data_IF_216278070787
#
_entry.id   IF_216278070787
#
_cell.length_a   1.000
_cell.length_b   1.000
_cell.length_c   1.000
_cell.angle_alpha   90.00
_cell.angle_beta   90.00
_cell.angle_gamma   90.00
#
_symmetry.space_group_name_H-M   'P 1'
#
loop_
_entity.id
_entity.type
_entity.pdbx_description
1 polymer ?
#
# COMPACT_ATOMS: atom_id res chain seq x y z
N UNK A 1 32.62 9.24 -1.59
CA UNK A 1 33.66 9.29 -3.20
C UNK A 1 32.99 9.02 -4.54
N UNK A 2 32.08 8.49 -4.75
CA UNK A 2 31.90 7.46 -5.81
C UNK A 2 30.65 8.02 -6.62
N UNK A 3 29.93 8.95 -6.00
CA UNK A 3 29.11 10.40 -6.95
C UNK A 3 29.77 11.42 -7.24
N UNK A 4 31.05 11.42 -7.29
CA UNK A 4 31.79 12.47 -7.78
C UNK A 4 32.52 11.74 -8.90
N UNK A 5 32.86 10.53 -9.24
CA UNK A 5 33.14 9.64 -10.05
C UNK A 5 32.29 9.40 -11.09
N UNK A 6 30.52 9.23 -10.70
CA UNK A 6 29.33 9.45 -11.53
C UNK A 6 29.48 10.12 -12.01
N UNK A 7 29.66 11.41 -11.84
CA UNK A 7 29.51 12.86 -12.26
C UNK A 7 30.63 13.17 -13.50
N UNK A 8 31.90 13.16 -13.08
CA UNK A 8 32.94 13.09 -13.29
C UNK A 8 32.97 12.57 -15.38
N UNK A 9 32.54 10.76 -14.39
CA UNK A 9 32.50 9.96 -15.94
C UNK A 9 30.73 10.38 -16.68
N UNK A 10 29.78 11.41 -16.40
CA UNK A 10 28.93 11.53 -16.76
C UNK A 10 29.54 13.22 -17.55
N UNK A 11 30.50 13.73 -17.26
CA UNK A 11 31.18 15.21 -17.50
C UNK A 11 32.03 14.85 -18.50
N UNK A 12 32.27 13.77 -18.63
CA UNK A 12 33.80 13.31 -19.43
C UNK A 12 33.07 13.08 -21.02
N UNK A 13 32.03 12.11 -20.34
CA UNK A 13 30.40 11.67 -21.82
C UNK A 13 30.47 12.37 -22.24
N UNK A 14 29.94 13.24 -21.59
CA UNK A 14 29.66 14.73 -22.35
C UNK A 14 30.22 15.37 -23.19
N UNK A 15 31.41 15.68 -22.36
CA UNK A 15 32.98 16.46 -22.67
C UNK A 15 32.95 15.36 -24.40
N UNK A 16 32.91 14.14 -24.97
CA UNK A 16 33.42 13.51 -25.99
C UNK A 16 32.29 14.01 -26.75
N UNK A 17 30.66 13.66 -26.66
CA UNK A 17 29.64 13.86 -27.00
C UNK A 17 29.81 15.60 -28.01
N UNK A 18 30.23 16.99 -26.87
CA UNK A 18 30.28 17.97 -27.02
C UNK A 18 31.56 18.39 -27.92
N UNK A 19 32.40 17.29 -28.19
CA UNK A 19 34.06 17.59 -29.53
C UNK A 19 33.32 17.07 -30.45
N UNK A 20 32.51 16.06 -30.22
CA UNK A 20 31.85 15.17 -31.62
C UNK A 20 30.72 16.26 -32.13
N UNK A 21 29.85 16.58 -31.69
CA UNK A 21 28.86 17.91 -32.04
C UNK A 21 29.70 19.28 -32.53
N UNK A 22 31.19 19.39 -32.06
CA UNK A 22 31.80 20.39 -32.76
C UNK A 22 32.20 20.07 -33.78
N UNK A 23 31.95 19.04 -33.92
CA UNK A 23 32.60 18.71 -35.62
C UNK A 23 31.35 18.51 -36.99
N UNK A 24 30.50 18.89 -36.22
CA UNK A 24 28.96 18.86 -37.18
C UNK A 24 28.55 19.88 -36.95
N UNK A 25 28.38 20.99 -38.12
CA UNK A 25 28.15 22.49 -37.95
C UNK A 25 26.38 22.90 -37.57
N UNK A 26 25.72 21.86 -38.14
CA UNK A 26 24.16 21.79 -37.62
C UNK A 26 23.68 20.98 -36.69
N UNK A 27 24.15 20.42 -35.57
CA UNK A 27 24.27 19.46 -34.63
C UNK A 27 23.13 19.54 -33.90
N UNK A 28 23.02 21.07 -33.65
CA UNK A 28 22.18 21.64 -32.21
C UNK A 28 20.69 21.68 -33.49
N UNK A 29 20.47 21.39 -34.84
CA UNK A 29 19.57 21.49 -35.43
C UNK A 29 19.31 19.97 -35.69
N UNK A 30 19.87 18.86 -35.49
CA UNK A 30 19.58 17.26 -35.73
C UNK A 30 18.74 17.15 -34.79
N UNK A 31 17.47 16.38 -35.05
CA UNK A 31 16.14 16.02 -34.93
C UNK A 31 16.23 14.62 -34.68
N UNK A 32 15.72 13.79 -33.62
CA UNK A 32 15.57 12.40 -33.39
C UNK A 32 14.61 11.81 -34.59
N UNK A 33 14.77 10.73 -35.76
CA UNK A 33 13.67 10.53 -36.46
C UNK A 33 12.88 9.43 -36.30
N UNK A 34 13.05 8.65 -35.08
CA UNK A 34 12.67 7.49 -34.34
C UNK A 34 11.55 7.74 -33.83
N UNK A 35 10.46 6.45 -34.01
CA UNK A 35 9.18 6.65 -33.41
C UNK A 35 9.39 7.11 -31.95
N UNK A 36 10.29 6.65 -31.34
CA UNK A 36 10.09 6.99 -29.80
C UNK A 36 10.59 8.69 -29.01
N UNK A 37 11.43 8.78 -30.10
CA UNK A 37 11.60 10.43 -29.64
C UNK A 37 11.71 11.19 -31.04
N UNK A 38 10.60 11.34 -31.79
CA UNK A 38 10.49 11.72 -32.36
C UNK A 38 10.22 13.50 -32.69
N UNK A 39 10.94 14.14 -33.46
CA UNK A 39 10.98 15.53 -32.75
C UNK A 39 11.79 16.08 -31.78
N UNK A 40 12.70 15.70 -31.21
CA UNK A 40 13.57 16.03 -30.13
C UNK A 40 14.78 16.11 -30.67
N UNK A 41 15.94 16.98 -29.89
CA UNK A 41 17.20 17.44 -30.02
C UNK A 41 17.50 16.15 -30.30
N UNK A 42 18.36 15.92 -30.97
CA UNK A 42 19.49 14.50 -30.89
C UNK A 42 20.25 14.86 -29.91
N UNK A 43 20.86 15.74 -29.83
CA UNK A 43 22.25 15.68 -28.83
C UNK A 43 22.05 15.84 -27.41
N UNK A 44 20.15 16.13 -27.28
CA UNK A 44 19.92 16.31 -25.64
C UNK A 44 19.13 14.66 -25.50
N UNK A 45 19.03 13.83 -26.71
CA UNK A 45 18.72 12.69 -26.34
C UNK A 45 19.75 11.48 -26.24
N UNK A 46 20.86 11.96 -26.69
CA UNK A 46 21.90 11.26 -27.04
C UNK A 46 23.07 11.57 -25.37
N UNK A 47 22.77 13.07 -24.84
CA UNK A 47 23.56 13.22 -23.70
C UNK A 47 22.39 12.49 -22.56
N UNK A 48 21.41 12.27 -22.49
CA UNK A 48 20.52 11.54 -21.65
C UNK A 48 20.79 10.30 -21.52
N UNK A 49 20.74 9.26 -22.78
CA UNK A 49 21.23 8.07 -23.18
C UNK A 49 22.60 7.68 -22.62
N UNK A 50 23.61 8.66 -22.33
CA UNK A 50 25.27 8.63 -22.11
C UNK A 50 25.04 8.65 -20.75
N UNK A 51 24.27 9.81 -19.86
CA UNK A 51 24.37 9.52 -18.32
C UNK A 51 23.60 8.85 -18.28
N UNK A 52 22.36 8.25 -18.54
CA UNK A 52 21.96 7.20 -17.93
C UNK A 52 22.82 5.79 -18.09
N UNK A 53 23.37 5.40 -18.94
CA UNK A 53 24.16 4.30 -19.29
C UNK A 53 25.60 4.05 -18.23
N UNK A 54 25.69 5.53 -18.00
CA UNK A 54 26.77 5.77 -17.02
C UNK A 54 26.64 5.40 -15.79
N UNK A 55 25.04 5.78 -15.04
CA UNK A 55 24.44 5.72 -14.03
C UNK A 55 24.09 4.48 -13.38
N UNK A 56 23.76 3.47 -14.98
CA UNK A 56 22.81 1.91 -14.57
C UNK A 56 23.54 0.86 -13.65
N UNK A 57 22.86 0.67 -12.96
CA UNK A 57 23.51 -0.34 -11.48
C UNK A 57 23.92 -1.98 -12.28
N UNK A 58 24.86 -1.80 -13.09
CA UNK A 58 25.32 -2.99 -13.40
C UNK A 58 26.03 -4.02 -12.81
N UNK A 59 26.43 -3.64 -11.55
CA UNK A 59 26.79 -4.53 -10.71
C UNK A 59 25.43 -5.92 -10.09
N UNK A 60 24.01 -5.18 -10.44
CA UNK A 60 23.53 -6.15 -10.04
C UNK A 60 22.50 -6.15 -11.06
N UNK A 61 23.35 -6.50 -12.16
CA UNK A 61 22.97 -6.85 -14.03
C UNK A 61 21.39 -6.19 -14.23
N UNK A 62 21.02 -5.14 -13.75
CA UNK A 62 20.62 -4.49 -14.70
C UNK A 62 20.68 -3.82 -15.90
N UNK A 63 19.62 -4.03 -16.60
CA UNK A 63 19.38 -2.85 -18.04
C UNK A 63 18.54 -1.55 -17.40
N UNK A 64 18.93 -0.49 -18.15
CA UNK A 64 18.43 0.88 -18.22
C UNK A 64 18.18 1.26 -19.63
N UNK A 65 16.79 1.49 -19.89
CA UNK A 65 15.93 2.56 -21.11
C UNK A 65 15.53 3.32 -21.12
N UNK A 66 16.27 3.97 -21.79
CA UNK A 66 15.47 5.47 -21.75
C UNK A 66 13.90 5.25 -22.80
N UNK A 67 13.11 5.47 -21.87
CA UNK A 67 11.31 4.90 -22.52
C UNK A 67 10.75 6.58 -23.49
N UNK A 68 10.89 7.62 -22.81
CA UNK A 68 10.19 9.14 -23.69
C UNK A 68 10.72 10.50 -23.08
N UNK A 69 11.18 11.00 -23.86
CA UNK A 69 11.31 12.04 -23.86
C UNK A 69 10.11 13.24 -24.05
N UNK A 70 9.28 13.38 -23.21
CA UNK A 70 7.78 13.85 -22.76
C UNK A 70 8.45 15.83 -23.31
N UNK A 71 8.08 16.45 -24.24
CA UNK A 71 8.04 17.97 -24.39
C UNK A 71 7.02 18.43 -23.72
N UNK A 72 7.37 18.83 -22.04
CA UNK A 72 6.92 19.56 -21.24
C UNK A 72 6.58 21.30 -21.84
N UNK A 73 5.16 21.32 -22.44
CA UNK A 73 4.87 22.59 -22.75
C UNK A 73 5.53 23.87 -21.16
N UNK A 74 6.00 23.23 -20.51
CA UNK A 74 6.40 24.12 -19.43
C UNK A 74 7.49 24.87 -19.84
N UNK A 75 7.21 26.45 -19.99
CA UNK A 75 8.17 27.41 -20.57
C UNK A 75 9.33 27.23 -19.19
N UNK A 76 10.22 27.05 -19.45
CA UNK A 76 11.44 26.98 -18.41
C UNK A 76 11.61 28.86 -18.32
N UNK A 77 12.04 29.33 -17.53
CA UNK A 77 12.68 30.78 -17.44
C UNK A 77 13.12 31.23 -19.17
N UNK A 78 12.51 32.20 -19.21
CA UNK A 78 12.94 32.43 -21.36
C UNK A 78 12.28 31.93 -22.32
N UNK A 79 11.55 30.68 -22.13
CA UNK A 79 10.30 30.34 -23.25
C UNK A 79 10.87 28.77 -23.50
N UNK A 80 12.28 28.64 -23.16
CA UNK A 80 12.86 27.67 -23.45
C UNK A 80 12.03 26.18 -23.39
N UNK A 81 11.85 24.95 -24.41
CA UNK A 81 11.25 23.55 -24.13
C UNK A 81 11.89 22.98 -23.43
N UNK A 82 11.36 22.33 -22.24
CA UNK A 82 12.04 21.48 -20.85
C UNK A 82 11.34 20.51 -21.63
N UNK A 83 12.53 19.14 -21.77
CA UNK A 83 12.52 17.61 -21.59
C UNK A 83 12.64 17.05 -20.61
N UNK A 84 12.00 16.26 -20.33
CA UNK A 84 12.12 15.47 -18.65
C UNK A 84 12.34 13.72 -19.27
N UNK A 85 13.73 13.15 -19.35
CA UNK A 85 13.53 11.89 -19.90
C UNK A 85 12.89 11.08 -18.83
N UNK A 86 12.58 10.29 -19.16
CA UNK A 86 11.74 8.91 -18.19
C UNK A 86 12.78 7.57 -18.60
N UNK A 87 13.45 7.26 -17.60
CA UNK A 87 14.27 6.20 -17.15
C UNK A 87 13.17 4.87 -17.11
N UNK A 88 13.31 3.71 -17.29
CA UNK A 88 13.29 2.40 -16.94
C UNK A 88 14.17 1.64 -16.64
N UNK A 89 14.22 1.46 -15.29
CA UNK A 89 15.35 0.37 -14.90
C UNK A 89 14.83 -0.67 -14.71
N UNK A 90 15.44 -2.11 -15.28
CA UNK A 90 14.88 -3.21 -14.96
C UNK A 90 16.22 -4.12 -14.40
N UNK A 91 15.77 -4.86 -13.37
CA UNK A 91 16.34 -5.89 -12.39
C UNK A 91 15.78 -6.86 -11.85
N UNK A 92 14.46 -7.18 -13.07
CA UNK A 92 13.44 -8.74 -13.11
C UNK A 92 14.26 -9.99 -12.87
N UNK A 93 13.95 -10.76 -12.24
CA UNK A 93 14.96 -11.98 -12.08
C UNK A 93 16.80 -12.14 -11.58
N UNK A 94 16.89 -11.52 -10.82
CA UNK A 94 18.28 -10.73 -10.66
C UNK A 94 18.84 -11.51 -9.52
N UNK A 95 17.97 -12.23 -8.49
CA UNK A 95 17.97 -12.81 -7.21
C UNK A 95 18.26 -11.73 -6.23
N UNK A 96 17.85 -10.47 -6.34
CA UNK A 96 18.48 -9.27 -5.60
C UNK A 96 17.33 -9.58 -4.21
N UNK A 97 18.50 -9.61 -3.09
CA UNK A 97 18.01 -9.42 -1.21
C UNK A 97 17.22 -8.10 -1.39
N UNK A 98 18.21 -6.90 -1.74
CA UNK A 98 17.96 -5.62 -1.26
C UNK A 98 17.85 -4.67 -2.82
N UNK A 99 17.06 -3.52 -3.11
CA UNK A 99 17.09 -2.55 -3.33
C UNK A 99 18.22 -2.32 -4.22
N UNK A 100 18.88 -1.93 -5.43
CA UNK A 100 19.99 -1.29 -5.86
C UNK A 100 20.26 -0.04 -5.01
N UNK A 101 21.53 0.25 -4.86
CA UNK A 101 22.06 1.68 -3.78
C UNK A 101 21.89 2.88 -4.86
N UNK A 102 22.24 2.77 -6.48
CA UNK A 102 21.91 3.76 -7.04
C UNK A 102 21.39 3.28 -8.35
N UNK A 103 20.55 4.58 -8.58
CA UNK A 103 19.33 4.70 -9.87
C UNK A 103 19.81 5.58 -10.30
N UNK A 104 19.67 5.38 -11.53
CA UNK A 104 20.14 7.30 -13.10
C UNK A 104 19.10 7.77 -12.05
N UNK A 105 19.38 9.28 -12.73
CA UNK A 105 18.65 10.37 -11.82
C UNK A 105 16.96 10.94 -12.78
N UNK A 106 17.24 10.37 -13.60
CA UNK A 106 15.85 10.35 -14.00
C UNK A 106 15.02 9.23 -14.48
N UNK A 107 15.54 8.10 -13.57
CA UNK A 107 14.68 6.73 -13.30
C UNK A 107 13.35 7.21 -12.78
N UNK A 108 12.01 6.61 -13.27
CA UNK A 108 10.59 7.07 -13.28
C UNK A 108 10.06 5.59 -13.39
N UNK A 109 10.62 4.27 -13.26
CA UNK A 109 10.43 3.50 -14.01
C UNK A 109 10.76 1.98 -13.21
N UNK A 110 11.04 1.12 -12.26
CA UNK A 110 11.38 0.36 -11.70
C UNK A 110 11.13 -1.01 -11.50
N UNK A 111 11.43 -2.06 -12.30
CA UNK A 111 11.26 -3.64 -12.30
C UNK A 111 12.30 -4.05 -11.59
N UNK A 112 11.80 -4.76 -10.34
CA UNK A 112 12.10 -5.77 -9.31
C UNK A 112 11.51 -6.95 -9.02
N UNK A 113 10.98 -7.19 -9.84
CA UNK A 113 9.30 -8.83 -9.71
C UNK A 113 10.91 -9.64 -10.11
N UNK A 114 10.56 -11.05 -9.32
CA UNK A 114 10.99 -12.06 -9.09
C UNK A 114 12.19 -12.05 -8.01
N UNK A 115 12.58 -11.53 -7.18
CA UNK A 115 13.35 -11.18 -6.46
C UNK A 115 13.18 -11.98 -4.77
N UNK A 116 14.01 -11.05 -4.13
CA UNK A 116 14.37 -11.83 -2.85
C UNK A 116 14.34 -10.51 -1.71
N UNK A 117 13.61 -9.50 -2.07
CA UNK A 117 13.24 -8.35 -1.83
C UNK A 117 12.85 -8.15 -0.68
N UNK A 118 12.93 -7.77 0.48
CA UNK A 118 11.90 -7.70 1.71
C UNK A 118 11.58 -6.36 1.91
N UNK A 119 12.79 -5.44 2.29
CA UNK A 119 12.54 -4.33 2.72
C UNK A 119 12.37 -3.02 1.84
N UNK A 120 11.76 -2.32 1.91
CA UNK A 120 10.90 -0.96 1.19
C UNK A 120 11.38 0.07 1.35
N UNK A 121 12.67 0.26 2.55
CA UNK A 121 12.89 2.00 2.95
C UNK A 121 14.26 2.59 2.11
N UNK A 122 14.56 1.66 1.24
CA UNK A 122 15.55 2.42 0.12
C UNK A 122 14.41 3.26 -0.65
N UNK A 123 12.85 3.02 -0.96
CA UNK A 123 12.38 3.58 -1.43
C UNK A 123 12.11 5.04 -0.94
N UNK A 124 12.02 5.05 0.83
CA UNK A 124 11.66 6.56 0.84
C UNK A 124 13.34 7.23 1.54
N UNK A 125 14.23 6.63 2.24
CA UNK A 125 15.59 6.51 2.31
C UNK A 125 16.48 7.34 1.42
N UNK A 126 16.27 7.13 0.71
CA UNK A 126 17.48 6.88 -0.76
C UNK A 126 17.06 7.79 -1.56
N UNK A 127 17.77 9.09 -1.94
CA UNK A 127 17.70 10.19 -2.59
C UNK A 127 17.62 9.78 -4.22
N UNK A 128 18.19 8.29 -4.81
CA UNK A 128 17.89 8.04 -5.85
C UNK A 128 16.92 7.67 -6.40
N UNK A 129 15.71 7.19 -5.38
CA UNK A 129 14.34 6.92 -5.54
C UNK A 129 13.49 7.84 -5.79
N UNK A 130 14.07 9.00 -5.46
CA UNK A 130 12.85 10.21 -5.64
C UNK A 130 11.97 10.44 -6.52
N UNK A 131 12.43 10.42 -7.50
CA UNK A 131 11.76 10.50 -8.52
C UNK A 131 11.14 9.19 -9.71
N UNK A 132 11.10 7.99 -9.20
CA UNK A 132 10.86 6.71 -9.42
C UNK A 132 9.27 6.69 -8.69
N UNK A 133 8.43 6.83 -9.77
CA UNK A 133 6.74 6.38 -9.91
C UNK A 133 6.44 5.35 -10.05
N UNK A 134 6.70 4.48 -10.38
CA UNK A 134 6.14 3.04 -11.07
C UNK A 134 7.07 2.14 -10.62
N UNK A 135 6.93 1.38 -9.46
CA UNK A 135 7.61 0.39 -8.94
C UNK A 135 7.08 -1.32 -8.80
N UNK A 136 7.81 -2.23 -9.47
CA UNK A 136 6.75 -3.59 -10.04
C UNK A 136 7.57 -4.14 -9.00
N UNK A 137 7.18 -4.68 -7.77
CA UNK A 137 7.80 -5.85 -6.72
C UNK A 137 7.02 -7.18 -6.71
N UNK A 138 6.63 -7.20 -7.85
CA UNK A 138 6.08 -8.99 -7.93
C UNK A 138 6.95 -9.42 -7.77
N UNK A 139 6.37 -11.03 -6.82
CA UNK A 139 7.15 -12.29 -6.74
C UNK A 139 8.44 -12.14 -5.49
N UNK A 140 7.93 -10.93 -4.68
CA UNK A 140 9.25 -10.98 -3.57
C UNK A 140 8.88 -11.14 -2.81
N UNK A 141 9.70 -11.11 -1.01
CA UNK A 141 9.54 -11.50 0.17
C UNK A 141 8.77 -10.45 0.96
N UNK A 142 8.22 -9.56 0.19
CA UNK A 142 8.02 -8.20 0.82
C UNK A 142 6.51 -8.54 2.15
N UNK A 143 6.55 -8.42 3.65
CA UNK A 143 5.89 -8.68 4.51
C UNK A 143 5.04 -7.63 5.14
N UNK A 144 5.48 -6.38 4.81
CA UNK A 144 4.72 -5.30 5.41
C UNK A 144 5.45 -4.05 4.15
N UNK A 145 4.14 -3.31 4.35
CA UNK A 145 4.18 -1.70 3.42
C UNK A 145 4.52 -0.54 4.53
N UNK A 146 4.17 -0.79 5.89
CA UNK A 146 4.78 0.40 6.86
C UNK A 146 5.82 1.00 6.78
N UNK A 147 6.96 0.56 6.51
CA UNK A 147 7.82 1.66 6.42
C UNK A 147 8.17 2.69 5.13
N UNK A 148 6.48 2.48 4.38
CA UNK A 148 6.41 3.32 3.23
C UNK A 148 5.56 4.67 3.94
N UNK A 149 4.71 4.52 5.42
CA UNK A 149 3.91 5.56 5.79
C UNK A 149 4.19 6.49 5.92
N UNK A 150 3.50 7.36 5.29
CA UNK A 150 4.14 8.81 5.95
C UNK A 150 5.24 9.74 4.79
N UNK A 151 5.39 8.72 4.11
CA UNK A 151 6.87 8.82 3.31
C UNK A 151 6.14 9.94 1.61
N UNK A 152 7.16 10.65 1.45
CA UNK A 152 6.82 11.76 0.41
C UNK A 152 6.40 10.49 -1.05
N UNK A 153 7.46 9.29 -1.09
CA UNK A 153 7.50 8.15 -2.27
C UNK A 153 6.17 7.98 -2.20
N UNK A 154 5.03 7.50 -0.98
CA UNK A 154 3.63 7.03 -1.03
C UNK A 154 2.33 7.78 -1.05
N UNK A 155 2.99 9.12 -0.85
CA UNK A 155 1.64 10.54 -1.59
C UNK A 155 2.07 10.92 -3.42
N UNK A 156 2.92 10.43 -4.00
CA UNK A 156 3.65 10.59 -5.53
C UNK A 156 3.64 9.28 -6.27
N UNK A 157 3.46 8.52 -5.85
CA UNK A 157 3.83 6.90 -6.68
C UNK A 157 2.61 7.24 -7.83
N UNK A 158 2.79 6.30 -9.03
CA UNK A 158 1.82 6.14 -9.79
C UNK A 158 1.45 5.28 -10.25
N UNK A 159 2.36 3.81 -10.17
CA UNK A 159 2.16 2.78 -9.73
C UNK A 159 2.78 1.85 -8.85
N UNK A 160 2.33 0.85 -7.88
CA UNK A 160 2.91 0.52 -7.00
C UNK A 160 1.95 -1.29 -7.49
N UNK A 161 2.90 -2.45 -7.26
CA UNK A 161 2.95 -3.64 -7.90
C UNK A 161 3.61 -4.48 -6.82
N UNK A 162 2.66 -4.97 -6.01
CA UNK A 162 2.91 -5.74 -5.16
C UNK A 162 2.71 -7.68 -4.82
N UNK A 163 1.88 -8.03 -6.15
CA UNK A 163 1.42 -8.89 -6.34
C UNK A 163 2.39 -10.68 -5.96
N UNK A 164 2.14 -11.40 -5.20
CA UNK A 164 2.65 -12.41 -4.94
C UNK A 164 3.51 -12.25 -3.68
N UNK A 165 3.92 -11.60 -3.41
CA UNK A 165 4.23 -11.42 -1.84
C UNK A 165 3.79 -11.81 -0.48
N UNK A 166 4.52 -11.65 0.40
CA UNK A 166 4.01 -12.28 1.60
C UNK A 166 3.53 -11.75 2.55
N UNK A 167 2.58 -10.42 1.87
CA UNK A 167 1.82 -9.89 2.62
C UNK A 167 0.70 -10.04 3.29
N UNK A 168 0.57 -10.32 4.98
CA UNK A 168 -0.47 -11.02 5.42
C UNK A 168 -1.54 -9.65 5.56
N UNK A 169 -1.36 -8.67 6.67
CA UNK A 169 -2.08 -7.60 6.88
C UNK A 169 -2.19 -6.58 6.12
N UNK A 170 -3.13 -5.98 5.67
CA UNK A 170 -2.60 -3.93 4.74
C UNK A 170 -2.53 -3.42 5.87
N UNK A 171 -2.18 -2.12 6.20
CA UNK A 171 -2.37 -0.98 6.97
C UNK A 171 -2.91 -0.30 6.14
N UNK A 172 -4.20 -0.47 6.26
CA UNK A 172 -5.49 0.34 5.48
C UNK A 172 -5.23 1.85 5.48
N UNK A 173 -5.25 2.21 7.14
CA UNK A 173 -5.41 3.88 7.44
C UNK A 173 -3.76 4.77 6.59
N UNK A 174 -2.75 4.10 6.35
CA UNK A 174 -1.67 4.86 5.53
C UNK A 174 -1.88 4.30 4.48
N UNK A 175 -2.25 3.82 3.95
CA UNK A 175 -2.95 3.64 1.92
C UNK A 175 -3.64 4.42 1.63
N UNK A 176 -4.58 4.60 2.62
CA UNK A 176 -6.47 5.56 2.56
C UNK A 176 -5.55 7.03 2.53
N UNK A 177 -4.83 7.50 3.81
CA UNK A 177 -4.53 8.69 3.84
C UNK A 177 -3.39 9.00 3.32
N UNK A 178 -2.54 8.46 2.56
CA UNK A 178 -1.67 8.62 1.28
C UNK A 178 -2.64 8.96 -0.10
N UNK A 179 -3.88 8.23 -0.50
CA UNK A 179 -4.10 8.46 -1.25
C UNK A 179 -5.41 9.29 -1.41
N UNK A 180 -5.72 9.25 -0.60
CA UNK A 180 -6.61 10.91 -0.58
C UNK A 180 -5.67 11.98 -0.78
N UNK A 181 -4.58 11.99 -0.82
CA UNK A 181 -3.81 13.23 -1.27
C UNK A 181 -2.62 12.71 -2.21
N UNK A 182 -2.87 11.80 -3.28
CA UNK A 182 -1.81 11.67 -4.47
C UNK A 182 -3.26 11.27 -5.52
N UNK A 183 -3.25 12.44 -6.37
CA UNK A 183 -3.84 12.91 -7.37
C UNK A 183 -3.37 11.71 -8.24
N UNK A 184 -2.22 11.54 -8.27
CA UNK A 184 -1.32 10.68 -9.51
C UNK A 184 -1.23 9.44 -9.56
N UNK A 185 -2.02 8.44 -8.17
CA UNK A 185 -1.91 7.12 -8.20
C UNK A 185 -3.21 6.26 -8.71
N UNK A 186 -2.27 5.57 -10.11
CA UNK A 186 -3.44 5.37 -10.97
C UNK A 186 -3.66 3.79 -10.62
N UNK A 187 -2.36 2.96 -10.46
CA UNK A 187 -2.35 1.55 -10.58
C UNK A 187 -2.32 0.63 -8.87
N UNK A 188 -2.99 0.05 -8.24
CA UNK A 188 -2.40 -0.96 -7.23
C UNK A 188 -2.70 -1.75 -7.42
N UNK A 189 -2.09 -3.17 -7.04
CA UNK A 189 -1.55 -4.10 -7.27
C UNK A 189 -1.38 -5.31 -5.82
N UNK A 190 -2.26 -5.76 -5.31
CA UNK A 190 -2.15 -6.57 -4.43
C UNK A 190 -2.75 -7.98 -3.82
N UNK A 191 -2.90 -8.91 -5.79
CA UNK A 191 -3.17 -10.18 -4.95
C UNK A 191 -2.21 -11.14 -5.08
N UNK A 192 -2.54 -12.48 -4.78
CA UNK A 192 -1.29 -13.36 -5.11
C UNK A 192 -0.85 -13.38 -3.65
N UNK A 193 -1.28 -12.55 -2.33
CA UNK A 193 -1.10 -12.45 -1.15
C UNK A 193 -1.41 -13.19 -0.26
N UNK A 194 -1.08 -14.06 1.19
CA UNK A 194 -1.40 -14.80 1.68
C UNK A 194 -1.93 -13.65 3.20
N UNK A 195 -3.21 -12.92 2.25
CA UNK A 195 -3.88 -12.19 3.33
C UNK A 195 -4.85 -12.98 4.70
N UNK A 196 -4.40 -12.51 5.97
CA UNK A 196 -5.44 -12.92 7.03
C UNK A 196 -6.79 -12.39 6.58
N UNK A 197 -8.02 -13.12 6.83
CA UNK A 197 -9.09 -12.71 7.48
C UNK A 197 -9.50 -12.88 8.42
N UNK A 198 -9.75 -11.90 9.46
CA UNK A 198 -9.75 -12.24 10.71
C UNK A 198 -10.83 -10.78 11.07
N UNK A 199 -11.54 -10.73 12.31
CA UNK A 199 -12.57 -10.14 12.40
C UNK A 199 -11.83 -8.45 12.64
N UNK A 200 -10.53 -8.13 13.14
CA UNK A 200 -10.06 -7.15 13.20
C UNK A 200 -9.72 -6.07 11.98
N UNK A 201 -9.24 -7.07 10.94
CA UNK A 201 -8.59 -6.53 9.75
C UNK A 201 -9.35 -6.42 8.89
N UNK A 202 -10.35 -7.62 8.33
CA UNK A 202 -10.52 -7.46 7.12
C UNK A 202 -11.65 -6.59 6.95
N UNK A 203 -12.32 -6.14 7.79
CA UNK A 203 -13.77 -5.20 7.92
C UNK A 203 -12.89 -3.97 7.09
N UNK A 204 -12.22 -3.34 7.48
CA UNK A 204 -11.61 -2.04 6.80
C UNK A 204 -10.63 -2.23 5.79
N UNK A 205 -10.13 -3.48 5.58
CA UNK A 205 -9.50 -3.91 4.20
C UNK A 205 -11.04 -4.13 3.54
N UNK A 206 -11.91 -4.33 3.30
CA UNK A 206 -13.20 -4.29 2.53
C UNK A 206 -13.98 -3.06 2.13
N UNK A 207 -13.78 -2.03 2.98
CA UNK A 207 -13.67 -1.09 3.15
C UNK A 207 -12.88 -0.20 2.04
N UNK A 208 -11.89 -0.24 2.26
CA UNK A 208 -10.86 -0.12 0.96
C UNK A 208 -10.30 -0.27 0.01
N UNK A 209 -10.75 -1.48 -0.35
CA UNK A 209 -11.49 -1.89 -1.92
C UNK A 209 -12.50 -1.39 -2.37
N UNK A 210 -13.24 -1.31 -1.37
CA UNK A 210 -14.83 -0.53 -2.21
C UNK A 210 -14.55 0.71 -3.01
N UNK A 211 -13.74 1.64 -1.55
CA UNK A 211 -13.68 3.06 -2.00
C UNK A 211 -12.33 3.19 -3.25
N UNK A 212 -11.52 2.27 -3.52
CA UNK A 212 -10.66 2.93 -3.79
C UNK A 212 -10.42 1.54 -5.36
N UNK A 213 -11.39 1.13 -5.77
CA UNK A 213 -12.02 0.02 -6.75
C UNK A 213 -11.23 0.31 -7.95
N UNK A 214 -11.48 1.79 -8.27
CA UNK A 214 -10.69 2.03 -9.98
C UNK A 214 -9.40 1.79 -9.25
N UNK A 215 -8.44 1.98 -8.03
CA UNK A 215 -6.75 2.12 -8.43
C UNK A 215 -6.46 0.63 -7.89
N UNK A 216 -7.09 0.50 -7.07
CA UNK A 216 -6.54 -1.35 -6.84
C UNK A 216 -7.57 -2.26 -8.23
N UNK A 217 -6.26 -2.67 -9.10
CA UNK A 217 -6.81 -3.26 -10.17
C UNK A 217 -7.22 -4.86 -10.40
N UNK A 218 -6.44 -5.65 -9.02
CA UNK A 218 -6.61 -6.75 -9.12
C UNK A 218 -7.51 -7.42 -7.48
N UNK A 219 -8.92 -7.05 -7.58
CA UNK A 219 -9.14 -7.11 -6.69
C UNK A 219 -10.01 -8.85 -6.53
N UNK A 220 -9.79 -9.16 -7.97
CA UNK A 220 -10.08 -10.48 -8.03
C UNK A 220 -8.97 -11.53 -7.60
N UNK A 221 -7.95 -11.12 -7.57
CA UNK A 221 -6.79 -11.91 -6.87
C UNK A 221 -6.53 -11.54 -5.72
N UNK A 222 -7.62 -10.59 -4.96
CA UNK A 222 -7.32 -10.61 -3.05
C UNK A 222 -8.20 -11.46 -2.63
N UNK A 223 -7.34 -12.80 -2.53
CA UNK A 223 -8.16 -13.71 -1.24
C UNK A 223 -7.38 -14.11 -0.10
N UNK A 224 -8.33 -14.42 0.95
CA UNK A 224 -7.60 -14.95 1.95
C UNK A 224 -6.81 -16.51 1.98
N UNK A 225 -5.67 -16.21 2.71
CA UNK A 225 -5.22 -17.18 3.16
C UNK A 225 -5.50 -18.52 3.67
N UNK A 226 -5.65 -19.73 3.21
CA UNK A 226 -5.59 -20.93 3.95
C UNK A 226 -5.05 -21.11 5.11
N UNK A 227 -6.13 -21.19 6.33
CA UNK A 227 -4.86 -21.45 7.25
C UNK A 227 -5.12 -22.90 7.56
N UNK A 228 -3.92 -23.80 7.76
CA UNK A 228 -3.58 -24.87 7.60
C UNK A 228 -4.66 -25.17 8.99
N UNK A 229 -5.17 -26.77 8.81
CA UNK A 229 -6.45 -27.09 9.38
C UNK A 229 -6.39 -27.40 10.94
N UNK A 230 -6.57 -27.30 11.90
CA UNK A 230 -8.12 -27.71 12.90
C UNK A 230 -8.80 -26.89 13.24
N UNK A 231 -10.42 -26.66 13.00
CA UNK A 231 -10.93 -26.23 14.02
C UNK A 231 -11.56 -24.63 13.63
N UNK A 232 -12.31 -24.02 12.26
CA UNK A 232 -12.84 -22.80 12.04
C UNK A 232 -13.93 -22.98 11.04
N UNK A 233 -15.03 -23.35 11.39
CA UNK A 233 -15.92 -23.37 9.86
C UNK A 233 -16.57 -21.94 9.87
N UNK A 234 -16.05 -21.43 8.45
CA UNK A 234 -17.41 -20.36 7.79
C UNK A 234 -16.56 -20.44 6.07
N UNK A 235 -17.89 -21.67 5.89
CA UNK A 235 -18.06 -21.76 4.73
C UNK A 235 -18.78 -20.21 4.45
N UNK A 236 -17.87 -19.32 3.55
CA UNK A 236 -18.67 -18.27 2.50
C UNK A 236 -18.67 -18.90 1.34
N UNK A 237 -20.40 -18.44 0.90
CA UNK A 237 -20.63 -18.68 -0.91
C UNK A 237 -19.82 -17.89 -1.72
N UNK A 238 -18.29 -18.72 -1.90
CA UNK A 238 -17.65 -17.92 -3.08
C UNK A 238 -16.68 -18.71 -3.33
N UNK A 239 -16.86 -20.66 -3.09
CA UNK A 239 -15.06 -21.17 -3.25
C UNK A 239 -14.97 -20.73 -5.08
N UNK A 240 -13.74 -20.33 -4.95
CA UNK A 240 -12.86 -19.89 -6.67
C UNK A 240 -12.35 -21.41 -6.70
N UNK A 241 -12.01 -21.56 -7.67
CA UNK A 241 -10.97 -23.05 -8.61
C UNK A 241 -10.28 -23.38 -7.71
N UNK A 242 -9.44 -22.58 -6.73
CA UNK A 242 -8.24 -22.68 -5.61
C UNK A 242 -8.85 -22.86 -4.38
N UNK A 243 -10.04 -23.21 -3.76
CA UNK A 243 -10.69 -23.36 -2.44
C UNK A 243 -10.40 -21.96 -1.82
N UNK A 244 -9.67 -21.01 -2.62
CA UNK A 244 -9.57 -20.06 -1.22
C UNK A 244 -11.12 -19.08 -1.66
N UNK A 245 -11.07 -18.46 -0.68
CA UNK A 245 -12.72 -17.36 -0.37
C UNK A 245 -12.17 -15.70 -0.90
N UNK A 246 -12.67 -15.40 -1.97
CA UNK A 246 -12.56 -13.40 -2.51
C UNK A 246 -12.80 -12.90 -1.22
N UNK A 247 -11.96 -11.95 -0.69
CA UNK A 247 -11.42 -11.75 0.53
C UNK A 247 -12.82 -10.22 0.42
N UNK A 248 -13.14 -9.75 -0.78
CA UNK A 248 -14.72 -9.25 -0.35
C UNK A 248 -15.83 -9.72 -0.04
N UNK A 249 -15.88 -11.33 -0.30
CA UNK A 249 -17.06 -11.98 -0.56
C UNK A 249 -17.18 -12.84 1.26
N UNK A 250 -16.31 -12.34 1.71
CA UNK A 250 -16.24 -12.57 3.49
C UNK A 250 -17.46 -12.02 4.19
N UNK A 251 -18.00 -13.27 4.81
CA UNK A 251 -19.18 -12.53 5.62
C UNK A 251 -18.66 -12.12 6.94
N UNK A 252 -19.09 -10.72 7.33
CA UNK A 252 -18.82 -10.00 8.77
C UNK A 252 -19.11 -11.15 9.91
N UNK A 253 -20.13 -12.18 10.05
CA UNK A 253 -20.76 -12.69 10.73
C UNK A 253 -19.91 -14.22 10.96
N UNK A 254 -19.76 -14.20 9.86
CA UNK A 254 -18.55 -15.42 9.48
C UNK A 254 -17.40 -15.57 10.53
N UNK A 255 -17.10 -14.46 9.93
CA UNK A 255 -15.18 -13.73 10.77
C UNK A 255 -15.81 -13.54 12.26
N UNK A 256 -16.48 -12.47 12.39
CA UNK A 256 -17.01 -11.99 13.93
C UNK A 256 -17.87 -13.06 14.66
N UNK A 257 -17.98 -13.87 14.85
CA UNK A 257 -18.57 -14.80 16.37
C UNK A 257 -18.12 -13.99 17.77
N UNK A 258 -18.64 -13.02 18.10
CA UNK A 258 -18.52 -13.16 19.50
C UNK A 258 -18.16 -15.05 19.96
N UNK A 259 -17.55 -15.50 20.81
CA UNK A 259 -17.12 -16.84 21.02
C UNK A 259 -18.42 -16.75 22.24
N UNK A 260 -19.73 -16.63 22.29
CA UNK A 260 -21.01 -17.29 23.11
C UNK A 260 -20.36 -18.70 24.55
N UNK A 261 -18.76 -18.40 24.51
CA UNK A 261 -18.17 -19.37 25.58
C UNK A 261 -18.37 -19.07 26.73
N UNK A 262 -19.47 -18.47 27.27
CA UNK A 262 -19.71 -18.28 28.30
C UNK A 262 -21.82 -17.70 28.56
N UNK A 263 -22.52 -18.95 28.56
CA UNK A 263 -24.03 -18.67 28.15
C UNK A 263 -24.29 -17.67 29.17
N UNK A 264 -23.49 -16.89 30.22
CA UNK A 264 -24.22 -16.22 31.38
C UNK A 264 -22.61 -15.09 31.32
N UNK A 265 -22.60 -13.94 31.21
CA UNK A 265 -21.87 -13.63 31.92
C UNK A 265 -21.94 -12.62 33.55
N UNK A 266 -20.77 -13.00 34.43
CA UNK A 266 -21.20 -12.78 35.47
C UNK A 266 -21.68 -11.65 36.13
N UNK A 267 -21.46 -10.18 34.88
CA UNK A 267 -22.60 -9.04 34.52
C UNK A 267 -24.19 -9.68 35.13
N UNK A 268 -24.28 -10.32 34.17
CA UNK A 268 -25.74 -10.58 33.99
C UNK A 268 -26.54 -11.73 34.95
N UNK A 269 -25.47 -11.94 35.59
CA UNK A 269 -26.20 -12.99 36.86
C UNK A 269 -26.04 -12.06 37.98
N UNK A 270 -25.47 -11.20 37.89
CA UNK A 270 -25.49 -9.87 38.67
C UNK A 270 -26.62 -8.78 38.66
N UNK A 271 -26.92 -8.80 37.33
CA UNK A 271 -27.81 -8.46 37.13
C UNK A 271 -29.64 -8.98 37.48
N UNK A 272 -29.73 -9.76 37.06
CA UNK A 272 -30.74 -10.58 37.36
C UNK A 272 -30.87 -10.63 38.95
N UNK A 273 -30.13 -10.85 39.66
CA UNK A 273 -29.95 -10.97 41.15
C UNK A 273 -30.04 -9.56 41.70
N UNK A 274 -30.15 -8.52 41.16
CA UNK A 274 -30.41 -7.46 41.45
C UNK A 274 -31.57 -7.17 40.98
N UNK A 275 -32.41 -7.44 39.82
CA UNK A 275 -33.98 -7.20 39.44
C UNK A 275 -34.64 -8.13 40.30
N UNK A 276 -33.89 -9.18 40.56
CA UNK A 276 -34.84 -9.90 41.95
C UNK A 276 -35.31 -9.14 43.06
N UNK A 277 -34.20 -9.04 43.57
CA UNK A 277 -33.86 -8.12 44.82
C UNK A 277 -35.09 -6.45 44.68
N UNK A 278 -34.59 -5.72 43.82
CA UNK A 278 -35.57 -4.54 43.52
C UNK A 278 -37.55 -5.46 43.49
N UNK A 279 -37.80 -6.50 42.40
CA UNK A 279 -38.77 -6.95 42.40
C UNK A 279 -39.58 -7.64 43.70
N UNK A 280 -38.33 -8.24 45.19
CA UNK A 280 -38.93 -8.52 46.23
C UNK A 280 -39.42 -7.23 46.95
N UNK A 281 -38.43 -6.37 47.01
CA UNK A 281 -38.81 -4.63 47.74
C UNK A 281 -40.09 -4.38 47.07
N UNK A 282 -40.06 -4.52 46.15
CA UNK A 282 -41.43 -3.56 45.27
C UNK A 282 -43.09 -4.55 45.83
N UNK A 283 -42.95 -5.93 45.48
CA UNK A 283 -43.60 -6.88 45.84
C UNK A 283 -43.99 -6.28 48.05
N UNK A 284 -43.00 -6.14 48.41
CA UNK A 284 -42.74 -6.12 50.02
C UNK A 284 -43.24 -4.81 50.16
N UNK A 285 -43.18 -3.42 49.42
CA UNK A 285 -43.91 -2.37 49.53
C UNK A 285 -45.27 -2.73 49.02
N UNK A 286 -45.72 -2.99 47.92
CA UNK A 286 -46.60 -3.00 47.33
C UNK A 286 -47.77 -3.87 48.42
N UNK A 287 -47.73 -5.07 49.00
CA UNK A 287 -48.27 -5.93 50.21
C UNK A 287 -48.30 -4.63 51.69
N UNK A 288 -47.16 -4.21 51.87
CA UNK A 288 -47.25 -3.57 53.01
C UNK A 288 -48.30 -2.39 52.88
N UNK A 289 -48.26 -1.74 51.45
CA UNK A 289 -49.23 -0.65 51.38
C UNK A 289 -50.77 -0.93 51.46
N UNK A 290 -51.08 -2.36 50.94
CA UNK A 290 -52.43 -3.07 51.00
C UNK A 290 -52.59 -3.41 52.03
N UNK A 291 -52.26 -4.06 53.17
CA UNK A 291 -51.91 -4.01 54.36
C UNK A 291 -52.51 -3.05 54.94
N UNK A 292 -51.95 -1.93 55.20
CA UNK A 292 -51.73 -0.78 56.02
C UNK A 292 -53.58 -0.26 55.67
N UNK A 293 -54.00 -0.35 53.87
CA UNK A 293 -54.89 0.32 53.53
C UNK A 293 -56.29 -0.48 54.27
N UNK A 294 -56.25 -1.93 54.58
CA UNK A 294 -57.52 -2.62 55.38
C UNK A 294 -57.14 -2.89 56.11
N UNK A 295 -56.31 -2.31 56.77
CA UNK A 295 -56.27 -2.51 58.40
C UNK A 295 -55.69 -1.56 59.43
N UNK A 296 -55.41 -0.28 58.76
CA UNK A 296 -55.19 0.93 59.39
C UNK A 296 -53.72 0.77 60.35
N UNK A 297 -53.42 0.16 60.17
CA UNK A 297 -51.65 -0.39 61.02
C UNK A 297 -50.80 -0.26 60.22
N UNK A 298 -49.66 0.37 60.62
CA UNK A 298 -48.14 0.45 59.68
C UNK A 298 -47.95 -0.42 59.88
N UNK A 299 -47.21 -1.13 58.73
CA UNK A 299 -45.89 -2.15 58.66
C UNK A 299 -44.79 -2.43 60.47
N UNK A 300 -44.67 -3.04 60.77
CA UNK A 300 -43.52 -3.23 62.21
C UNK A 300 -42.30 -2.63 61.94
N UNK A 301 -41.65 -2.54 61.00
CA UNK A 301 -40.63 -1.86 60.60
C UNK A 301 -40.78 -0.34 61.63
N UNK A 302 -41.63 0.40 60.69
CA UNK A 302 -41.81 1.39 61.06
C UNK A 302 -42.23 2.14 62.51
N UNK A 303 -43.17 1.18 63.21
CA UNK A 303 -43.06 1.00 64.35
C UNK A 303 -41.89 0.75 65.66
N UNK A 304 -40.86 0.40 65.00
CA UNK A 304 -39.43 0.76 65.42
C UNK A 304 -38.09 1.40 65.05
N UNK A 305 -38.87 2.53 64.50
CA UNK A 305 -38.02 3.28 63.86
C UNK A 305 -38.03 4.31 65.11
N UNK A 306 -37.03 5.11 65.66
CA UNK A 306 -37.18 5.95 66.60
C UNK A 306 -37.27 7.48 65.87
#
# INVERSE_FOLDING_TARGET
MDWLVAAEAGAEAAGVAAEAAARVSDAEALMCSDSTYSRRPLLTVLRYRQAMEAECPREANCSCSLSVVPDLHAQGPGGARVFRPMVTVDCAGRGLRQLPPELPANATTLHVEHNQISDLRPLVANEHYRGVLDVYLDGNGVRSVAALEGSAWLLRFRLLSLRGNRLARLPTYALESALQRNRHAARLYLGDNPWTCDCQSTPSFQEFLAKYRQVVQDQQDIRCALEGGEGGGGAGEGEGEDGRVLLRDVSRNALCREHAGYLVQPLDLLNGALASLILLILGKLAYDYWHFKRTGKLPWIVTKMP
#
